data_IF_180467194426
#
_entry.id   IF_180467194426
#
_cell.length_a   1.000
_cell.length_b   1.000
_cell.length_c   1.000
_cell.angle_alpha   90.00
_cell.angle_beta   90.00
_cell.angle_gamma   90.00
#
_symmetry.space_group_name_H-M   'P 1'
#
loop_
_entity.id
_entity.type
_entity.pdbx_description
1 polymer ?
#
# COMPACT_ATOMS: atom_id res chain seq x y z
N UNK A 1 11.85 59.53 66.69
CA UNK A 1 12.29 58.15 66.13
C UNK A 1 12.31 58.12 64.82
N UNK A 2 12.98 58.80 63.72
CA UNK A 2 13.74 58.03 62.90
C UNK A 2 13.78 56.78 62.59
N UNK A 3 13.66 55.80 61.34
CA UNK A 3 13.91 56.66 60.44
C UNK A 3 13.41 54.96 59.21
N UNK A 4 12.99 55.72 57.94
CA UNK A 4 13.25 55.32 56.25
C UNK A 4 12.25 54.75 56.41
N UNK A 5 11.58 54.37 54.82
CA UNK A 5 11.43 53.73 53.69
C UNK A 5 11.85 52.67 52.95
N UNK A 6 11.05 51.63 52.45
CA UNK A 6 11.53 51.28 50.94
C UNK A 6 10.20 50.60 50.57
N UNK A 7 9.47 51.51 49.49
CA UNK A 7 8.33 51.12 48.58
C UNK A 7 9.29 50.05 48.15
N UNK A 8 8.19 48.79 47.87
CA UNK A 8 8.36 47.81 46.70
C UNK A 8 7.23 48.13 45.73
N UNK A 9 7.35 49.23 44.48
CA UNK A 9 6.64 49.00 43.60
C UNK A 9 6.73 47.57 42.64
N UNK A 10 5.82 47.16 42.70
CA UNK A 10 6.06 46.84 40.91
C UNK A 10 4.82 45.49 40.42
N UNK A 11 3.88 45.25 40.05
CA UNK A 11 3.22 45.11 38.46
C UNK A 11 3.03 43.56 38.99
N UNK A 12 1.48 43.16 39.14
CA UNK A 12 0.84 42.42 38.50
C UNK A 12 0.13 42.42 37.65
N UNK A 13 1.14 42.17 36.46
CA UNK A 13 0.53 42.08 34.76
C UNK A 13 0.87 40.85 35.00
N UNK A 14 -0.10 39.97 34.38
CA UNK A 14 -0.23 38.70 34.17
C UNK A 14 -0.27 38.71 32.55
N UNK A 15 0.91 39.03 31.73
CA UNK A 15 0.53 39.22 30.62
C UNK A 15 0.33 37.86 29.99
N UNK A 16 -1.01 37.47 29.35
CA UNK A 16 -0.88 37.02 28.21
C UNK A 16 0.11 36.59 27.32
N UNK A 17 1.23 35.67 27.40
CA UNK A 17 1.71 35.00 26.63
C UNK A 17 1.15 34.34 25.20
N UNK A 18 1.21 35.16 23.71
CA UNK A 18 0.90 34.79 23.02
C UNK A 18 1.85 33.50 22.36
N UNK A 19 1.21 32.39 22.21
CA UNK A 19 3.06 31.91 21.18
C UNK A 19 3.18 32.46 20.33
N UNK A 20 4.72 31.88 19.68
CA UNK A 20 4.88 32.78 18.53
C UNK A 20 4.29 31.92 17.58
N UNK A 21 4.27 32.32 16.61
CA UNK A 21 3.30 31.59 15.88
C UNK A 21 4.67 31.24 14.81
N UNK A 22 5.08 30.04 14.93
CA UNK A 22 5.52 29.38 14.01
C UNK A 22 5.77 29.61 12.49
N UNK A 23 7.06 30.84 12.53
CA UNK A 23 7.17 31.05 10.87
C UNK A 23 7.25 29.14 10.18
N UNK A 24 6.28 28.88 8.89
CA UNK A 24 6.65 28.16 8.38
C UNK A 24 7.61 28.50 7.08
N UNK A 25 8.15 27.33 6.79
CA UNK A 25 9.67 27.95 5.94
C UNK A 25 9.14 28.50 4.59
N UNK A 26 10.13 29.68 4.77
CA UNK A 26 9.85 30.83 3.39
C UNK A 26 10.65 30.24 2.57
N UNK A 27 9.88 29.67 1.29
CA UNK A 27 10.12 29.19 0.33
C UNK A 27 10.69 30.09 -0.81
N UNK A 28 12.46 30.00 -0.69
CA UNK A 28 13.07 30.47 -1.53
C UNK A 28 13.12 30.44 -3.16
N UNK A 29 13.09 31.23 -4.00
CA UNK A 29 12.86 31.72 -4.91
C UNK A 29 13.63 30.20 -6.47
N UNK A 30 14.18 29.02 -5.63
CA UNK A 30 14.95 28.39 -6.13
C UNK A 30 14.28 26.79 -5.96
N UNK A 31 13.00 27.35 -4.90
CA UNK A 31 11.98 25.58 -4.73
C UNK A 31 11.08 25.87 -5.57
N UNK A 32 10.92 27.11 -6.18
CA UNK A 32 9.53 27.09 -7.62
C UNK A 32 10.48 26.54 -8.85
N UNK A 33 11.73 26.47 -8.67
CA UNK A 33 12.35 26.00 -10.46
C UNK A 33 12.29 24.75 -10.67
N UNK A 34 11.91 23.65 -9.32
CA UNK A 34 11.67 22.16 -9.71
C UNK A 34 10.14 21.98 -10.21
N UNK A 35 9.28 22.57 -10.36
CA UNK A 35 8.13 22.60 -10.72
C UNK A 35 7.45 23.30 -12.02
N UNK A 36 9.10 23.69 -12.53
CA UNK A 36 8.24 24.17 -13.98
C UNK A 36 9.36 23.85 -14.87
N UNK A 37 10.25 22.51 -14.60
CA UNK A 37 11.06 21.69 -15.77
C UNK A 37 10.80 20.55 -15.93
N UNK A 38 10.16 21.08 -17.31
CA UNK A 38 9.50 19.74 -18.32
C UNK A 38 10.26 18.89 -18.96
N UNK A 39 10.13 17.56 -18.67
CA UNK A 39 10.86 16.63 -19.04
C UNK A 39 11.00 16.42 -20.71
N UNK A 40 12.17 17.36 -21.24
CA UNK A 40 11.92 16.96 -22.76
C UNK A 40 12.16 15.25 -23.44
N UNK A 41 10.07 15.38 -23.04
CA UNK A 41 9.64 14.02 -23.41
C UNK A 41 8.70 14.22 -24.86
N UNK A 42 9.01 13.75 -25.64
CA UNK A 42 8.52 13.61 -27.37
C UNK A 42 7.05 13.28 -26.65
N UNK A 43 6.00 14.29 -26.70
CA UNK A 43 4.52 14.04 -27.25
C UNK A 43 4.10 13.13 -28.27
N UNK A 44 3.82 11.09 -27.15
CA UNK A 44 2.56 11.11 -27.55
C UNK A 44 2.29 11.32 -26.26
N UNK A 45 1.16 11.33 -26.25
CA UNK A 45 -0.23 11.28 -24.63
C UNK A 45 0.15 10.19 -23.87
N UNK A 46 0.40 10.44 -22.80
CA UNK A 46 0.69 9.78 -21.80
C UNK A 46 -0.43 8.67 -21.71
N UNK A 47 0.08 7.05 -21.38
CA UNK A 47 -0.92 6.04 -21.56
C UNK A 47 -1.56 5.98 -20.18
N UNK A 48 -2.75 6.56 -20.05
CA UNK A 48 -3.54 6.38 -18.89
C UNK A 48 -4.44 5.28 -18.43
N UNK A 49 -4.34 4.33 -17.19
CA UNK A 49 -5.05 3.62 -17.48
C UNK A 49 -6.09 4.10 -16.28
N UNK A 50 -7.02 3.52 -16.49
CA UNK A 50 -8.42 3.60 -15.21
C UNK A 50 -8.95 1.98 -15.10
N UNK A 51 -8.40 2.06 -13.50
CA UNK A 51 -8.53 1.23 -12.35
C UNK A 51 -9.99 1.18 -11.46
N UNK A 52 -10.49 0.81 -12.22
CA UNK A 52 -11.88 0.84 -11.07
C UNK A 52 -11.60 -0.12 -9.51
N UNK A 53 -12.37 -0.17 -8.65
CA UNK A 53 -12.19 -0.46 -7.31
C UNK A 53 -13.22 -1.66 -7.51
N UNK A 54 -12.96 -2.75 -7.13
CA UNK A 54 -14.24 -3.71 -7.01
C UNK A 54 -14.55 -4.04 -5.74
N UNK A 55 -16.09 -4.74 -5.35
CA UNK A 55 -15.96 -4.90 -3.79
C UNK A 55 -17.05 -3.63 -3.40
N UNK A 56 -17.66 -2.60 -4.12
CA UNK A 56 -19.13 -2.25 -3.91
C UNK A 56 -19.22 -1.41 -4.80
N UNK A 57 -20.00 -1.72 -6.11
CA UNK A 57 -20.22 -1.50 -7.07
C UNK A 57 -21.26 -0.15 -7.12
N UNK A 58 -21.99 0.54 -5.94
CA UNK A 58 -22.43 1.34 -5.69
C UNK A 58 -21.58 2.60 -5.78
N UNK A 59 -20.62 2.34 -4.95
CA UNK A 59 -19.51 3.19 -5.13
C UNK A 59 -18.18 3.17 -5.69
N UNK A 60 -18.17 2.44 -6.86
CA UNK A 60 -17.19 2.18 -6.88
C UNK A 60 -17.27 3.08 -9.07
N UNK A 61 -18.73 3.41 -9.18
CA UNK A 61 -18.62 4.44 -10.11
C UNK A 61 -17.87 6.08 -9.83
N UNK A 62 -17.89 5.98 -8.56
CA UNK A 62 -17.49 7.62 -8.33
C UNK A 62 -16.32 7.54 -7.94
N UNK A 63 -15.61 6.05 -7.29
CA UNK A 63 -14.17 5.96 -6.78
C UNK A 63 -13.10 5.03 -7.90
N UNK A 64 -12.02 5.83 -8.24
CA UNK A 64 -11.08 5.37 -9.44
C UNK A 64 -9.66 5.40 -9.00
N UNK A 65 -9.00 4.48 -9.76
CA UNK A 65 -7.58 5.36 -9.80
C UNK A 65 -7.12 5.06 -10.89
N UNK A 66 -6.27 6.74 -11.34
CA UNK A 66 -5.77 6.93 -13.05
C UNK A 66 -4.67 6.54 -12.82
N UNK A 67 -3.96 5.27 -13.41
CA UNK A 67 -2.70 4.74 -13.27
C UNK A 67 -1.89 5.65 -15.00
N UNK A 68 -0.96 6.50 -14.77
CA UNK A 68 -0.57 7.68 -16.25
C UNK A 68 0.72 6.74 -15.63
N UNK A 69 1.52 6.33 -17.38
CA UNK A 69 2.71 5.97 -17.49
C UNK A 69 3.93 7.48 -17.05
N UNK A 70 4.68 7.22 -16.68
CA UNK A 70 5.78 8.84 -16.74
C UNK A 70 6.68 8.09 -17.50
N UNK A 71 7.38 7.05 -16.71
CA UNK A 71 8.25 6.38 -18.03
C UNK A 71 8.52 4.67 -18.18
N UNK A 72 9.22 4.82 -19.02
CA UNK A 72 9.63 3.38 -20.24
C UNK A 72 11.23 3.34 -20.28
N UNK A 73 11.54 2.15 -19.69
CA UNK A 73 12.94 1.67 -20.12
C UNK A 73 12.96 0.59 -20.15
N UNK A 74 13.99 0.07 -21.39
CA UNK A 74 14.65 -1.13 -21.19
C UNK A 74 15.74 -1.56 -21.04
N UNK A 75 16.70 -2.54 -20.91
CA UNK A 75 17.78 -2.81 -20.49
C UNK A 75 18.25 -3.78 -21.08
N UNK A 76 19.25 -4.18 -20.89
CA UNK A 76 20.02 -4.74 -22.02
C UNK A 76 19.64 -6.08 -21.95
N UNK A 77 18.98 -6.85 -20.99
CA UNK A 77 18.34 -8.34 -20.82
C UNK A 77 17.28 -8.08 -21.25
N UNK A 78 16.44 -7.27 -22.00
CA UNK A 78 15.13 -6.81 -22.53
C UNK A 78 14.67 -6.73 -21.46
N UNK A 79 14.64 -6.34 -19.79
CA UNK A 79 13.90 -6.64 -18.71
C UNK A 79 13.25 -4.86 -18.84
N UNK A 80 11.77 -4.63 -18.64
CA UNK A 80 11.18 -3.28 -19.18
C UNK A 80 11.10 -3.17 -17.50
N UNK A 81 11.54 -2.24 -17.55
CA UNK A 81 11.47 -1.23 -15.68
C UNK A 81 10.01 0.07 -16.47
N UNK A 82 9.22 0.16 -15.64
CA UNK A 82 8.06 1.00 -16.18
C UNK A 82 8.12 2.42 -14.92
N UNK A 83 7.71 3.13 -15.02
CA UNK A 83 7.42 4.22 -13.64
C UNK A 83 5.78 4.71 -14.01
N UNK A 84 5.06 4.74 -12.85
CA UNK A 84 3.65 4.70 -12.95
C UNK A 84 3.21 6.34 -11.90
N UNK A 85 2.78 6.87 -12.39
CA UNK A 85 1.59 7.77 -11.25
C UNK A 85 0.74 7.11 -11.32
N UNK A 86 -0.32 7.24 -9.72
CA UNK A 86 -1.25 6.55 -9.41
C UNK A 86 -2.39 7.84 -8.52
N UNK A 87 -3.04 8.41 -9.71
CA UNK A 87 -3.82 9.42 -8.98
C UNK A 87 -5.35 9.07 -8.39
N UNK A 88 -5.38 8.68 -7.09
CA UNK A 88 -6.50 8.30 -6.17
C UNK A 88 -7.53 9.11 -6.54
N UNK A 89 -9.00 8.84 -6.55
CA UNK A 89 -10.37 9.71 -6.49
C UNK A 89 -11.40 9.44 -6.32
N UNK A 90 -11.66 10.21 -4.91
CA UNK A 90 -13.30 9.86 -3.98
C UNK A 90 -13.96 10.63 -4.68
N UNK A 91 -15.07 10.16 -4.96
CA UNK A 91 -16.62 10.82 -4.86
C UNK A 91 -16.06 11.98 -6.78
N UNK A 92 -15.65 11.27 -7.25
CA UNK A 92 -14.66 12.34 -8.51
C UNK A 92 -13.74 13.06 -8.39
N UNK A 93 -13.21 13.62 -6.68
CA UNK A 93 -12.42 14.35 -6.54
C UNK A 93 -11.29 13.96 -6.26
N UNK A 94 -9.85 14.01 -6.51
CA UNK A 94 -8.60 13.85 -6.35
C UNK A 94 -8.22 13.93 -5.03
N UNK A 95 -8.00 12.86 -4.51
CA UNK A 95 -7.32 12.94 -2.79
C UNK A 95 -6.16 12.52 -2.85
N UNK A 96 -5.22 11.85 -3.95
CA UNK A 96 -3.57 11.68 -3.54
C UNK A 96 -2.99 11.73 -5.40
N UNK A 97 -2.22 11.18 -4.72
CA UNK A 97 -0.99 10.84 -5.88
C UNK A 97 0.18 9.75 -5.27
N UNK A 98 0.70 9.09 -5.93
CA UNK A 98 1.61 7.95 -5.64
C UNK A 98 2.05 7.56 -6.96
N UNK A 99 3.43 7.59 -6.69
CA UNK A 99 4.29 6.69 -7.85
C UNK A 99 5.06 5.08 -7.42
N UNK A 100 4.74 4.60 -8.56
CA UNK A 100 5.55 3.65 -8.52
C UNK A 100 6.29 2.86 -9.56
N UNK A 101 7.32 2.55 -9.12
CA UNK A 101 8.31 1.46 -9.85
C UNK A 101 7.78 0.24 -10.22
N UNK A 102 7.54 -0.61 -11.44
CA UNK A 102 7.88 -1.99 -11.35
C UNK A 102 8.86 -2.60 -12.56
N UNK A 103 9.17 -3.17 -11.75
CA UNK A 103 10.17 -3.96 -12.87
C UNK A 103 9.58 -5.20 -13.13
N UNK A 104 10.69 -5.81 -14.36
CA UNK A 104 10.22 -6.57 -14.66
C UNK A 104 8.90 -6.72 -15.71
N UNK A 105 8.39 -5.56 -16.11
CA UNK A 105 6.99 -5.28 -16.49
C UNK A 105 6.79 -5.72 -18.25
N UNK A 106 5.54 -7.03 -18.15
CA UNK A 106 5.60 -7.59 -18.94
C UNK A 106 4.55 -6.53 -20.30
N UNK A 107 4.49 -6.35 -21.30
CA UNK A 107 3.52 -5.77 -21.82
C UNK A 107 2.41 -6.62 -22.34
N UNK A 108 1.22 -5.83 -21.81
CA UNK A 108 0.02 -6.47 -21.82
C UNK A 108 -0.45 -6.92 -20.67
N UNK A 109 0.33 -6.48 -19.94
CA UNK A 109 0.10 -6.16 -18.74
C UNK A 109 -1.10 -5.45 -17.67
N UNK A 110 -2.32 -6.37 -16.97
CA UNK A 110 -3.94 -5.67 -16.97
C UNK A 110 -3.58 -5.42 -14.82
N UNK A 111 -4.38 -4.03 -14.76
CA UNK A 111 -4.50 -3.44 -13.67
C UNK A 111 -5.66 -4.11 -12.95
N UNK A 112 -6.03 -4.37 -11.30
CA UNK A 112 -6.69 -4.50 -10.77
C UNK A 112 -6.98 -3.75 -9.55
N UNK A 113 -7.87 -3.56 -8.82
CA UNK A 113 -8.03 -3.17 -7.32
C UNK A 113 -9.27 -3.84 -6.67
N UNK A 114 -9.38 -4.06 -5.51
CA UNK A 114 -10.27 -3.97 -3.94
C UNK A 114 -10.30 -3.48 -3.47
N UNK A 115 -11.14 -3.21 -2.40
CA UNK A 115 -11.19 -2.63 -1.25
C UNK A 115 -10.91 -3.95 -0.24
N UNK A 116 -10.13 -3.25 0.79
CA UNK A 116 -10.10 -4.05 2.11
C UNK A 116 -8.86 -4.70 2.18
N UNK A 117 -8.41 -5.45 3.09
CA UNK A 117 -7.05 -6.16 3.23
C UNK A 117 -7.66 -7.94 3.09
N UNK A 118 -8.96 -8.36 3.30
CA UNK A 118 -8.98 -9.61 2.55
C UNK A 118 -10.22 -9.58 2.09
N UNK A 119 -11.20 -10.84 1.98
CA UNK A 119 -12.42 -10.83 1.00
C UNK A 119 -13.54 -10.48 1.89
N UNK A 120 -13.05 -10.76 3.52
CA UNK A 120 -13.88 -10.58 4.54
C UNK A 120 -13.99 -9.16 4.92
N UNK A 121 -13.03 -8.01 4.19
CA UNK A 121 -13.32 -6.94 5.08
C UNK A 121 -14.76 -6.05 4.21
N UNK A 122 -15.30 -5.21 5.07
CA UNK A 122 -16.79 -4.77 4.40
C UNK A 122 -15.98 -3.57 3.58
N UNK A 123 -16.24 -4.23 2.19
CA UNK A 123 -15.72 -3.07 1.41
C UNK A 123 -16.75 -1.48 1.73
N UNK A 124 -17.82 -1.81 1.99
CA UNK A 124 -18.44 -0.21 2.82
C UNK A 124 -17.34 1.02 3.39
N UNK A 125 -16.75 0.01 4.18
CA UNK A 125 -15.98 0.72 5.29
C UNK A 125 -14.41 1.02 5.30
N UNK A 126 -13.77 0.30 4.51
CA UNK A 126 -12.80 0.01 4.45
C UNK A 126 -11.73 1.03 4.05
N UNK A 127 -10.38 2.10 4.75
CA UNK A 127 -10.28 3.13 4.20
C UNK A 127 -8.73 2.06 3.34
N UNK A 128 -8.73 1.02 3.16
CA UNK A 128 -7.55 0.34 2.76
C UNK A 128 -8.03 -0.01 0.97
N UNK A 129 -7.35 0.47 0.27
CA UNK A 129 -7.16 -0.06 -1.15
C UNK A 129 -6.12 -1.08 -1.71
N UNK A 130 -6.42 -2.18 -2.07
CA UNK A 130 -5.34 -3.00 -3.14
C UNK A 130 -5.16 -3.08 -4.35
N UNK A 131 -4.05 -2.61 -4.83
CA UNK A 131 -4.49 -2.33 -6.12
C UNK A 131 -3.54 -3.72 -6.66
N UNK A 132 -3.12 -4.24 -7.93
CA UNK A 132 -2.78 -5.07 -8.55
C UNK A 132 -1.69 -4.93 -9.68
N UNK A 133 -0.83 -5.11 -10.26
CA UNK A 133 -0.43 -5.28 -11.72
C UNK A 133 0.36 -6.45 -11.98
N UNK A 134 -0.14 -7.40 -13.12
CA UNK A 134 -0.02 -8.33 -13.65
C UNK A 134 -0.22 -8.77 -14.91
N UNK A 135 0.89 -10.04 -15.36
CA UNK A 135 0.10 -10.44 -16.65
C UNK A 135 -0.55 -11.67 -16.60
N UNK A 136 -1.44 -11.87 -17.09
CA UNK A 136 -2.32 -12.91 -17.21
C UNK A 136 -1.87 -13.94 -18.03
N UNK A 137 -1.10 -14.90 -17.47
CA UNK A 137 -0.63 -16.35 -18.15
C UNK A 137 -0.48 -16.97 -17.54
N UNK A 138 0.02 -18.10 -17.89
CA UNK A 138 0.75 -19.78 -17.02
C UNK A 138 1.78 -19.02 -15.90
N UNK A 139 0.96 -19.28 -14.90
CA UNK A 139 1.75 -18.40 -13.25
C UNK A 139 1.23 -17.02 -13.77
N UNK A 140 0.20 -16.46 -12.86
CA UNK A 140 0.09 -15.43 -12.41
C UNK A 140 0.98 -14.48 -11.73
N UNK A 141 1.65 -13.69 -12.11
CA UNK A 141 2.72 -13.11 -11.08
C UNK A 141 1.69 -11.65 -11.19
N UNK A 142 1.74 -11.17 -9.95
CA UNK A 142 1.19 -9.84 -9.81
C UNK A 142 2.38 -8.98 -8.95
N UNK A 143 2.52 -7.97 -9.28
CA UNK A 143 2.96 -7.08 -8.39
C UNK A 143 1.45 -6.54 -7.37
N UNK A 144 1.31 -6.03 -6.00
CA UNK A 144 0.96 -5.58 -5.13
C UNK A 144 1.14 -4.75 -4.21
N UNK A 145 0.05 -3.56 -3.95
CA UNK A 145 0.17 -2.46 -3.65
C UNK A 145 -0.60 -2.26 -2.40
N UNK A 146 -1.05 -1.83 -1.19
CA UNK A 146 -1.53 -1.73 -0.37
C UNK A 146 -1.83 -0.20 -0.17
N UNK A 147 -2.50 0.61 -0.13
CA UNK A 147 -2.65 1.59 0.30
C UNK A 147 -4.06 2.44 1.04
N UNK A 148 -3.31 2.95 2.09
CA UNK A 148 -4.85 3.85 2.98
C UNK A 148 -4.53 5.02 2.85
N UNK A 149 -6.34 5.20 2.58
CA UNK A 149 -6.96 6.53 2.17
C UNK A 149 -7.61 6.81 3.44
N UNK A 150 -7.46 8.39 3.68
CA UNK A 150 -8.13 8.78 4.73
C UNK A 150 -7.87 10.41 4.71
N UNK A 151 -8.52 10.93 4.75
CA UNK A 151 -8.77 12.33 4.87
C UNK A 151 -8.20 13.40 3.56
N UNK A 152 -8.57 12.29 2.53
CA UNK A 152 -7.96 13.00 1.13
C UNK A 152 -6.70 13.11 1.55
N UNK A 153 -6.05 11.94 2.20
CA UNK A 153 -4.28 11.60 1.96
C UNK A 153 -4.02 10.16 1.38
N UNK A 154 -3.47 9.74 0.44
CA UNK A 154 -3.03 8.52 0.48
C UNK A 154 -1.71 8.41 0.79
N UNK A 155 -1.40 6.71 1.39
CA UNK A 155 -0.71 6.51 1.73
C UNK A 155 0.07 5.15 1.04
N UNK A 156 0.68 4.94 0.80
CA UNK A 156 1.76 3.33 0.36
C UNK A 156 2.23 2.69 1.90
N UNK A 157 1.07 1.69 1.93
CA UNK A 157 1.43 0.76 3.63
C UNK A 157 2.63 0.11 3.23
N UNK A 158 1.84 -1.05 2.06
CA UNK A 158 2.79 -2.16 1.76
C UNK A 158 2.95 -2.42 0.31
N UNK A 159 3.85 -2.90 -0.20
CA UNK A 159 4.35 -3.23 -2.02
C UNK A 159 4.65 -5.19 -1.72
N UNK A 160 4.25 -6.16 -2.41
CA UNK A 160 4.93 -7.45 -2.49
C UNK A 160 4.37 -7.93 -3.82
N UNK A 161 5.00 -9.11 -3.58
CA UNK A 161 4.94 -9.96 -5.21
C UNK A 161 4.06 -11.14 -4.56
N UNK A 162 3.10 -11.45 -5.58
CA UNK A 162 2.32 -12.80 -5.65
C UNK A 162 2.84 -13.45 -6.74
N UNK A 163 2.59 -14.84 -6.60
CA UNK A 163 1.98 -15.95 -8.04
C UNK A 163 1.33 -16.74 -7.61
N UNK A 164 0.73 -16.92 -8.69
CA UNK A 164 -0.20 -18.32 -8.81
C UNK A 164 -0.07 -19.00 -10.20
N UNK A 165 0.05 -20.46 -9.88
CA UNK A 165 -0.83 -21.45 -11.13
C UNK A 165 -1.32 -22.50 -10.45
N UNK A 166 -2.76 -22.36 -11.12
CA UNK A 166 -3.99 -22.93 -10.52
C UNK A 166 -3.88 -23.03 -9.01
N UNK A 167 -4.07 -23.79 -8.32
CA UNK A 167 -3.69 -23.42 -6.83
C UNK A 167 -2.36 -23.63 -5.77
N UNK A 168 -1.08 -23.44 -6.64
CA UNK A 168 0.07 -23.38 -6.45
C UNK A 168 0.64 -21.61 -6.27
N UNK A 169 1.41 -21.85 -5.53
CA UNK A 169 1.79 -20.36 -5.75
C UNK A 169 2.37 -19.84 -4.39
N UNK A 170 2.24 -18.57 -4.35
CA UNK A 170 2.77 -17.46 -2.92
C UNK A 170 2.09 -16.40 -3.24
N UNK A 171 1.71 -16.07 -2.18
CA UNK A 171 1.04 -15.01 -1.68
C UNK A 171 0.40 -14.10 0.00
N UNK A 172 0.26 -12.98 -0.20
CA UNK A 172 0.28 -12.49 1.07
C UNK A 172 -1.52 -12.98 1.53
N UNK A 173 -1.30 -13.32 3.16
CA UNK A 173 -2.40 -13.40 3.96
C UNK A 173 -2.49 -12.33 4.94
N UNK A 174 -3.66 -11.61 4.88
CA UNK A 174 -3.76 -10.21 6.78
C UNK A 174 -4.83 -10.95 7.13
N UNK A 175 -4.53 -10.47 8.30
CA UNK A 175 -4.74 -11.19 9.78
C UNK A 175 -4.88 -10.07 10.66
N UNK A 176 -5.82 -10.46 12.27
CA UNK A 176 -6.24 -9.54 12.88
C UNK A 176 -6.91 -8.41 12.88
N UNK A 177 -7.85 -8.18 12.04
CA UNK A 177 -8.55 -7.04 11.73
C UNK A 177 -9.73 -7.72 12.04
N UNK A 178 -10.85 -6.15 12.61
CA UNK A 178 -11.87 -6.29 13.12
C UNK A 178 -12.90 -5.76 12.26
N UNK A 179 -13.66 -6.53 11.25
CA UNK A 179 -14.39 -5.82 10.02
C UNK A 179 -15.24 -4.77 10.56
N UNK A 180 -15.69 -4.73 11.98
CA UNK A 180 -16.30 -3.40 12.73
C UNK A 180 -15.93 -2.36 13.16
N UNK A 181 -15.00 -2.22 13.38
CA UNK A 181 -13.63 -1.13 13.40
C UNK A 181 -12.95 -0.79 12.75
N UNK A 182 -12.33 0.64 12.35
CA UNK A 182 -11.56 0.81 11.82
C UNK A 182 -10.10 0.53 12.42
N UNK A 183 -9.28 -0.34 11.39
CA UNK A 183 -7.91 -0.93 12.08
C UNK A 183 -6.92 -0.22 12.18
N UNK A 184 -6.54 -0.15 13.46
CA UNK A 184 -5.26 0.64 14.18
C UNK A 184 -4.06 -0.04 13.90
N UNK A 185 -4.20 -1.35 14.17
CA UNK A 185 -3.34 -2.52 14.27
C UNK A 185 -3.93 -4.05 12.85
N UNK A 186 -2.86 -4.59 12.31
CA UNK A 186 -3.26 -5.78 11.51
C UNK A 186 -1.83 -6.51 11.56
N UNK A 187 -1.73 -7.62 11.08
CA UNK A 187 -0.46 -8.55 10.27
C UNK A 187 -0.78 -8.59 9.45
N UNK A 188 0.41 -9.42 8.36
CA UNK A 188 0.36 -10.39 7.34
C UNK A 188 1.40 -11.12 8.12
N UNK A 189 1.33 -12.61 6.67
CA UNK A 189 2.70 -13.53 6.36
C UNK A 189 2.16 -13.88 5.17
N UNK A 190 3.52 -14.11 4.87
CA UNK A 190 3.65 -14.87 3.36
C UNK A 190 3.20 -16.38 3.56
N UNK A 191 2.39 -17.00 2.67
CA UNK A 191 2.03 -17.97 2.33
C UNK A 191 2.28 -18.75 1.27
N UNK A 192 2.79 -19.39 1.04
CA UNK A 192 3.54 -20.30 -0.24
C UNK A 192 2.52 -21.73 0.08
N UNK A 193 2.25 -22.18 -0.83
CA UNK A 193 1.90 -23.76 -1.58
C UNK A 193 2.54 -24.44 -2.54
N UNK A 194 2.75 -25.30 -2.68
CA UNK A 194 3.85 -26.27 -3.49
C UNK A 194 3.87 -27.74 -3.65
N UNK A 195 3.87 -28.25 -4.59
CA UNK A 195 4.08 -29.54 -4.70
C UNK A 195 5.30 -30.42 -4.37
N UNK A 196 5.19 -31.73 -3.06
CA UNK A 196 5.97 -32.26 -2.22
C UNK A 196 6.77 -32.78 -2.97
N UNK A 197 8.18 -32.32 -3.11
CA UNK A 197 9.17 -32.49 -4.09
C UNK A 197 9.66 -34.47 -4.04
N UNK A 198 9.48 -35.19 -2.26
CA UNK A 198 9.83 -35.95 -2.07
C UNK A 198 8.63 -36.92 -2.68
N UNK A 199 7.31 -36.36 -2.58
CA UNK A 199 6.49 -37.86 -2.51
C UNK A 199 5.43 -38.18 -4.19
N UNK A 200 5.41 -39.00 -4.75
CA UNK A 200 4.54 -39.25 -6.11
C UNK A 200 3.49 -39.50 -6.00
N UNK A 201 2.86 -38.08 -5.42
CA UNK A 201 1.42 -38.42 -4.40
C UNK A 201 0.90 -36.52 -5.38
N UNK A 202 0.36 -36.54 -5.98
CA UNK A 202 -0.17 -35.17 -7.14
C UNK A 202 -0.80 -34.47 -5.68
N UNK A 203 -1.63 -35.11 -5.00
CA UNK A 203 -2.79 -34.48 -4.30
C UNK A 203 -1.93 -33.61 -2.95
N UNK A 204 -0.74 -34.38 -3.13
CA UNK A 204 0.24 -33.72 -1.67
C UNK A 204 0.94 -32.14 -1.72
N UNK A 205 0.74 -31.51 -1.31
CA UNK A 205 1.35 -30.09 -1.06
C UNK A 205 2.08 -29.75 0.18
N UNK A 206 3.35 -29.10 0.21
CA UNK A 206 3.59 -28.43 1.41
C UNK A 206 2.71 -26.67 1.13
N UNK A 207 2.58 -26.50 2.48
CA UNK A 207 1.94 -25.02 3.25
C UNK A 207 2.92 -24.72 3.64
N UNK A 208 3.73 -23.58 3.85
CA UNK A 208 4.79 -22.93 4.41
C UNK A 208 4.52 -21.73 4.96
N UNK A 209 5.05 -21.25 5.82
CA UNK A 209 4.57 -19.07 6.08
C UNK A 209 6.28 -18.82 6.56
N UNK A 210 6.22 -17.95 5.98
CA UNK A 210 7.49 -16.68 6.18
C UNK A 210 6.84 -15.20 6.14
N UNK A 211 8.07 -14.07 6.53
CA UNK A 211 7.56 -12.96 6.24
C UNK A 211 6.55 -12.09 7.20
N UNK A 212 6.43 -12.54 8.50
CA UNK A 212 5.11 -11.87 9.40
C UNK A 212 5.53 -10.70 9.41
N UNK A 213 4.74 -9.50 9.54
CA UNK A 213 5.01 -8.39 9.14
C UNK A 213 3.51 -7.86 10.31
N UNK A 214 4.13 -7.17 11.62
CA UNK A 214 3.07 -6.01 11.82
C UNK A 214 2.72 -4.80 11.41
N UNK A 215 1.65 -4.32 10.93
CA UNK A 215 1.30 -2.98 10.86
C UNK A 215 0.46 -1.98 11.80
N UNK A 216 1.07 -1.06 12.07
CA UNK A 216 0.50 -0.44 13.52
C UNK A 216 0.07 1.18 12.79
N UNK A 217 -1.20 1.64 13.19
CA UNK A 217 -1.29 3.53 12.61
C UNK A 217 -0.89 3.88 14.00
N UNK A 218 0.27 5.01 13.59
CA UNK A 218 0.81 6.14 14.60
C UNK A 218 1.39 7.11 14.24
N UNK A 219 0.63 8.59 14.82
CA UNK A 219 0.26 10.12 14.35
C UNK A 219 -0.34 10.06 12.70
N UNK A 220 -0.91 9.12 12.11
CA UNK A 220 -1.59 9.05 11.17
C UNK A 220 -0.94 8.57 9.96
N UNK A 221 0.13 8.01 10.48
CA UNK A 221 0.99 6.98 9.58
C UNK A 221 1.35 5.59 9.82
N UNK A 222 0.92 5.03 8.50
CA UNK A 222 1.34 3.40 9.07
C UNK A 222 2.49 3.30 9.01
N UNK A 223 3.00 2.58 10.20
CA UNK A 223 4.57 1.79 10.17
C UNK A 223 4.24 0.31 9.96
N UNK A 224 5.48 -0.72 9.94
CA UNK A 224 5.48 -2.02 10.02
C UNK A 224 6.71 -2.21 10.50
N UNK A 225 6.87 -3.39 10.74
CA UNK A 225 8.13 -4.03 11.27
C UNK A 225 7.79 -5.52 11.57
N UNK A 226 8.95 -6.25 10.72
CA UNK A 226 9.03 -7.66 10.44
C UNK A 226 9.04 -8.37 12.07
N UNK A 227 8.49 -9.07 12.01
CA UNK A 227 8.19 -10.23 13.16
C UNK A 227 8.93 -11.78 13.25
N UNK A 228 9.23 -11.45 11.90
CA UNK A 228 10.25 -12.97 11.49
C UNK A 228 10.87 -12.73 11.03
N UNK A 229 12.70 -13.44 10.61
CA UNK A 229 13.36 -12.93 10.06
C UNK A 229 13.01 -13.47 8.73
N UNK A 230 13.35 -12.22 7.87
CA UNK A 230 13.16 -11.76 6.69
C UNK A 230 13.52 -13.13 5.39
N UNK A 231 12.73 -13.53 4.34
CA UNK A 231 12.95 -15.20 3.72
C UNK A 231 13.02 -15.96 4.43
N UNK A 232 12.53 -16.57 5.83
CA UNK A 232 12.85 -17.63 6.81
C UNK A 232 11.58 -18.27 7.17
N UNK A 233 11.29 -19.45 6.69
CA UNK A 233 10.02 -20.41 6.82
C UNK A 233 10.19 -20.25 8.36
N UNK A 234 9.12 -20.02 9.09
CA UNK A 234 9.05 -20.34 10.57
C UNK A 234 7.89 -21.50 11.09
N UNK A 235 7.14 -21.62 9.47
CA UNK A 235 6.51 -22.95 9.88
C UNK A 235 5.92 -23.36 8.76
N UNK A 236 6.09 -24.68 8.58
CA UNK A 236 5.56 -25.64 7.83
C UNK A 236 4.50 -26.71 7.79
N UNK A 237 3.53 -27.41 6.85
CA UNK A 237 2.80 -28.56 7.13
C UNK A 237 2.73 -29.07 5.68
N UNK A 238 2.88 -30.65 5.69
CA UNK A 238 2.26 -31.24 4.55
C UNK A 238 0.73 -31.59 4.66
N UNK A 239 -0.11 -31.18 3.57
CA UNK A 239 -1.44 -31.17 3.55
C UNK A 239 -1.97 -31.56 2.06
N UNK A 240 -2.85 -32.25 2.27
CA UNK A 240 -3.76 -32.34 1.00
C UNK A 240 -3.85 -31.26 0.31
N UNK A 241 -4.54 -31.45 -1.49
CA UNK A 241 -4.84 -30.37 -2.13
C UNK A 241 -6.49 -29.66 -1.35
N UNK A 242 -7.28 -30.80 -1.07
CA UNK A 242 -8.62 -30.42 -1.25
C UNK A 242 -8.43 -30.37 0.67
N UNK A 243 -7.84 -30.46 1.30
CA UNK A 243 -7.53 -30.05 3.27
C UNK A 243 -7.42 -28.65 3.26
N UNK A 244 -6.46 -28.36 1.89
CA UNK A 244 -6.06 -27.29 1.86
C UNK A 244 -6.67 -25.83 1.15
N UNK A 245 -7.41 -26.03 0.18
CA UNK A 245 -9.04 -25.49 -0.28
C UNK A 245 -9.83 -26.60 0.03
N UNK A 246 -10.56 -25.97 0.87
CA UNK A 246 -11.79 -27.30 1.40
C UNK A 246 -13.26 -26.81 0.36
N UNK A 247 -13.42 -25.09 -0.18
CA UNK A 247 -14.07 -25.02 -1.30
C UNK A 247 -14.00 -25.47 -3.22
N UNK A 248 -12.83 -26.19 -2.99
CA UNK A 248 -12.75 -27.42 -4.29
C UNK A 248 -13.15 -28.42 -3.44
N UNK A 249 -13.23 -29.41 -2.67
CA UNK A 249 -13.26 -30.14 -2.04
C UNK A 249 -14.94 -30.70 -2.72
N UNK A 250 -14.84 -32.06 -3.27
CA UNK A 250 -16.53 -32.63 -3.78
C UNK A 250 -16.95 -33.24 -2.53
#
# INVERSE_FOLDING_TARGET
MNRIYITLFLLALVSCKKEPATVGPKWTKEDKKEMTAKPAFNRTTPKIDTIYISGNEEIGASNYVLASLLDKKMDKDSLITVQYRLDFFTNKTKVGSEKVTIDSFTEGSGWGATYGLSDEDNATVSPFIHISIGYEACGYNRQNYLYYLKNNKVQLVHDWDSMSDGGWGSWLEFGGINPKNEPVSFYSKRVSYGGKEDVNDEDMGTVEHSDSIVFHLKNNKWEKRLLTPKEKVYWKKDITFNEFYPQFAE
#
